data_IF_018640077869
#
_entry.id   IF_018640077869
#
_cell.length_a   1.000
_cell.length_b   1.000
_cell.length_c   1.000
_cell.angle_alpha   90.00
_cell.angle_beta   90.00
_cell.angle_gamma   90.00
#
_symmetry.space_group_name_H-M   'P 1'
#
loop_
_entity.id
_entity.type
_entity.pdbx_description
1 polymer ?
#
# COMPACT_ATOMS: atom_id res chain seq x y z
N UNK A 1 -11.50 11.87 -7.47
CA UNK A 1 -11.36 10.09 -7.90
C UNK A 1 -12.37 9.36 -7.13
N UNK A 2 -13.31 8.48 -7.96
CA UNK A 2 -13.79 7.62 -7.02
C UNK A 2 -13.33 6.16 -6.84
N UNK A 3 -13.94 5.58 -5.70
CA UNK A 3 -13.29 4.79 -5.36
C UNK A 3 -12.81 2.88 -6.60
N UNK A 4 -14.10 3.40 -7.42
CA UNK A 4 -13.87 2.25 -8.53
C UNK A 4 -12.80 2.67 -9.47
N UNK A 5 -12.70 3.86 -9.35
CA UNK A 5 -11.47 4.73 -10.02
C UNK A 5 -9.92 4.42 -10.00
N UNK A 6 -10.12 4.29 -8.72
CA UNK A 6 -8.61 4.27 -7.70
C UNK A 6 -8.50 2.71 -8.00
N UNK A 7 -9.36 2.19 -7.76
CA UNK A 7 -9.23 0.44 -7.89
C UNK A 7 -8.86 -0.03 -9.05
N UNK A 8 -9.55 0.82 -9.97
CA UNK A 8 -8.94 0.36 -11.62
C UNK A 8 -7.84 0.24 -11.58
N UNK A 9 -7.00 1.64 -11.23
CA UNK A 9 -5.82 2.31 -11.48
C UNK A 9 -4.95 1.14 -11.07
N UNK A 10 -5.42 0.34 -9.75
CA UNK A 10 -4.06 -0.56 -8.84
C UNK A 10 -4.45 -2.01 -10.23
N UNK A 11 -5.63 -2.01 -10.25
CA UNK A 11 -5.52 -3.61 -11.16
C UNK A 11 -5.28 -3.35 -11.96
N UNK A 12 -4.82 -2.21 -12.82
CA UNK A 12 -4.13 -1.76 -14.19
C UNK A 12 -2.67 -2.52 -13.62
N UNK A 13 -2.15 -2.22 -12.53
CA UNK A 13 -0.85 -2.44 -12.65
C UNK A 13 -0.24 -3.98 -12.31
N UNK A 14 -1.58 -4.90 -12.15
CA UNK A 14 -0.94 -6.42 -12.06
C UNK A 14 -0.11 -6.92 -12.90
N UNK A 15 -0.49 -6.28 -13.95
CA UNK A 15 -0.11 -6.71 -15.69
C UNK A 15 1.54 -6.52 -15.55
N UNK A 16 2.21 -5.67 -14.33
CA UNK A 16 3.39 -4.96 -14.39
C UNK A 16 3.66 -6.02 -13.29
N UNK A 17 3.49 -6.41 -12.32
CA UNK A 17 3.94 -7.53 -11.17
C UNK A 17 4.98 -8.05 -12.32
N UNK A 18 6.08 -8.77 -11.15
CA UNK A 18 6.93 -9.26 -11.59
C UNK A 18 7.21 -10.40 -10.63
N UNK A 19 6.31 -11.55 -10.49
CA UNK A 19 6.01 -12.41 -10.35
C UNK A 19 6.40 -14.40 -10.50
N UNK A 20 7.36 -14.45 -10.68
CA UNK A 20 7.77 -15.86 -10.76
C UNK A 20 7.93 -17.12 -10.11
N UNK A 21 7.89 -16.76 -8.77
CA UNK A 21 7.83 -17.34 -7.44
C UNK A 21 7.00 -17.33 -6.99
N UNK A 22 5.46 -16.47 -6.67
CA UNK A 22 4.57 -16.57 -6.34
C UNK A 22 3.36 -16.92 -6.82
N UNK A 23 3.47 -16.37 -8.22
CA UNK A 23 2.76 -16.17 -9.10
C UNK A 23 1.42 -15.56 -8.90
N UNK A 24 1.53 -14.63 -7.85
CA UNK A 24 0.54 -13.78 -7.11
C UNK A 24 0.49 -12.42 -7.40
N UNK A 25 0.23 -11.77 -8.77
CA UNK A 25 0.44 -10.40 -9.15
C UNK A 25 -0.93 -9.66 -8.24
N UNK A 26 -0.22 -8.37 -7.56
CA UNK A 26 -0.61 -7.28 -6.85
C UNK A 26 -0.57 -6.17 -7.42
N UNK A 27 -1.60 -4.86 -7.17
CA UNK A 27 -1.57 -3.64 -8.06
C UNK A 27 -1.66 -2.79 -6.81
N UNK A 28 -1.36 -1.53 -6.90
CA UNK A 28 -1.85 -0.58 -5.70
C UNK A 28 -1.93 0.91 -6.36
N UNK A 29 -2.70 1.32 -6.09
CA UNK A 29 -3.05 2.83 -5.98
C UNK A 29 -2.90 4.05 -5.21
N UNK A 30 -2.11 4.98 -4.70
CA UNK A 30 -2.03 5.70 -3.31
C UNK A 30 -1.86 6.83 -3.99
N UNK A 31 -3.74 6.95 -3.41
CA UNK A 31 -4.40 8.88 -4.12
C UNK A 31 -3.37 9.75 -2.53
N UNK A 32 -3.10 11.05 -2.86
CA UNK A 32 -2.96 12.43 -2.63
C UNK A 32 -4.20 13.33 -2.12
N UNK A 33 -4.31 14.14 -1.32
CA UNK A 33 -4.85 14.94 -1.32
C UNK A 33 -5.17 16.45 -2.47
N UNK A 34 -4.76 16.14 -2.77
CA UNK A 34 -4.47 17.01 -4.23
C UNK A 34 -4.50 16.53 -5.84
N UNK A 35 -5.23 15.31 -5.43
CA UNK A 35 -5.60 14.38 -6.87
C UNK A 35 -4.71 13.29 -7.38
N UNK A 36 -3.14 13.65 -7.06
CA UNK A 36 -2.08 12.96 -7.29
C UNK A 36 -2.11 11.35 -6.84
N UNK A 37 -2.15 10.33 -7.95
CA UNK A 37 -1.93 8.89 -7.85
C UNK A 37 -0.76 8.27 -8.42
N UNK A 38 -0.17 7.66 -7.11
CA UNK A 38 1.00 6.59 -7.11
C UNK A 38 0.88 5.23 -7.39
N UNK A 39 1.11 4.51 -8.37
CA UNK A 39 0.78 3.24 -8.57
C UNK A 39 1.98 2.18 -8.51
N UNK A 40 1.61 1.07 -8.21
CA UNK A 40 2.93 0.08 -7.82
C UNK A 40 2.10 -1.31 -8.19
N UNK A 41 3.06 -2.13 -7.59
CA UNK A 41 2.83 -3.64 -8.06
C UNK A 41 3.97 -4.43 -7.59
N UNK A 42 3.70 -5.43 -7.26
CA UNK A 42 4.64 -6.30 -6.90
C UNK A 42 5.73 -6.97 -7.28
N UNK A 43 6.98 -6.89 -6.97
CA UNK A 43 8.16 -7.15 -7.39
C UNK A 43 9.31 -8.34 -6.56
N UNK A 44 9.46 -9.19 -7.05
CA UNK A 44 9.87 -10.34 -6.27
C UNK A 44 11.08 -10.44 -7.07
N UNK A 45 12.27 -11.29 -6.02
CA UNK A 45 12.91 -11.69 -6.18
C UNK A 45 14.02 -13.00 -5.90
N UNK A 46 14.96 -13.39 -6.26
CA UNK A 46 15.49 -14.77 -5.49
C UNK A 46 16.20 -14.48 -4.47
N UNK A 47 16.12 -13.16 -3.77
CA UNK A 47 16.84 -12.92 -2.80
C UNK A 47 15.63 -12.57 -2.10
N UNK A 48 15.01 -13.30 -1.56
CA UNK A 48 13.86 -13.20 -0.61
C UNK A 48 13.43 -11.76 0.08
N UNK A 49 14.19 -11.34 0.75
CA UNK A 49 14.71 -10.19 1.15
C UNK A 49 14.23 -8.91 0.44
N UNK A 50 14.77 -9.06 -0.40
CA UNK A 50 14.74 -7.82 -1.39
C UNK A 50 13.29 -7.67 -2.29
N UNK A 51 12.59 -8.76 -2.07
CA UNK A 51 11.00 -8.91 -2.59
C UNK A 51 10.64 -7.58 -1.98
N UNK A 52 9.77 -6.42 -3.02
CA UNK A 52 9.20 -5.77 -2.86
C UNK A 52 7.40 -5.18 -2.88
N UNK A 53 6.56 -5.32 -1.92
CA UNK A 53 4.59 -5.26 -2.25
C UNK A 53 4.50 -4.38 -3.18
N UNK A 54 3.26 -4.11 -3.58
CA UNK A 54 2.73 -3.49 -4.63
C UNK A 54 2.92 -1.91 -3.34
N UNK A 55 2.00 -1.98 -2.55
CA UNK A 55 1.97 -0.88 -1.53
C UNK A 55 2.98 -0.29 -1.47
N UNK A 56 4.37 -0.76 -1.04
CA UNK A 56 5.64 -0.02 -0.94
C UNK A 56 6.30 0.48 -2.27
N UNK A 57 5.95 -0.60 -3.40
CA UNK A 57 6.01 0.25 -4.14
C UNK A 57 5.61 1.68 -4.59
N UNK A 58 4.22 1.70 -4.55
CA UNK A 58 3.73 3.38 -5.03
C UNK A 58 4.10 4.30 -3.71
N UNK A 59 4.63 3.67 -2.39
CA UNK A 59 5.00 4.73 -1.51
C UNK A 59 6.43 5.27 -2.28
N UNK A 60 7.60 4.28 -2.39
CA UNK A 60 8.52 4.98 -2.16
C UNK A 60 8.36 5.48 -3.51
N UNK A 61 8.08 5.16 -4.52
CA UNK A 61 7.75 6.49 -5.81
C UNK A 61 7.03 7.82 -5.23
N UNK A 62 6.29 8.36 -4.66
CA UNK A 62 5.64 9.15 -4.16
C UNK A 62 7.13 9.83 -3.40
N UNK A 63 7.51 9.11 -2.22
CA UNK A 63 8.85 9.72 -1.40
C UNK A 63 9.80 10.03 -2.67
N UNK A 64 10.52 9.65 -3.86
CA UNK A 64 11.02 9.85 -4.27
C UNK A 64 10.82 11.09 -5.31
N UNK A 65 9.50 11.26 -5.43
CA UNK A 65 8.84 12.32 -6.03
C UNK A 65 8.74 13.65 -5.40
N UNK A 66 9.27 13.49 -3.61
CA UNK A 66 9.08 14.77 -2.70
C UNK A 66 8.01 14.26 -2.16
N UNK A 67 7.03 13.53 -2.53
CA UNK A 67 5.87 13.85 -1.33
C UNK A 67 6.15 13.03 0.11
N UNK A 68 5.97 13.62 1.20
CA UNK A 68 6.01 12.68 2.44
C UNK A 68 4.77 12.66 3.35
N UNK A 69 3.81 13.61 2.78
CA UNK A 69 2.56 13.80 3.15
C UNK A 69 1.18 13.92 2.41
N UNK A 70 0.00 13.92 2.66
CA UNK A 70 -0.93 14.26 2.33
C UNK A 70 -2.05 12.94 1.81
N UNK A 71 -0.85 12.04 1.68
CA UNK A 71 -1.88 10.54 1.50
C UNK A 71 -3.39 10.19 2.03
N UNK A 72 -4.09 10.17 1.16
CA UNK A 72 -5.35 9.93 1.37
C UNK A 72 -6.47 8.75 1.64
N UNK A 73 -5.76 7.97 0.65
CA UNK A 73 -6.54 6.70 0.32
C UNK A 73 -5.54 5.44 -0.35
N UNK A 74 -5.17 4.29 -0.49
CA UNK A 74 -4.68 3.24 -1.01
C UNK A 74 -5.78 2.28 -1.29
N UNK A 75 -5.67 2.09 -2.67
CA UNK A 75 -6.25 0.65 -3.21
C UNK A 75 -5.20 -0.32 -3.49
N UNK A 76 -5.69 -1.56 -2.86
CA UNK A 76 -4.60 -3.39 -3.33
C UNK A 76 -5.78 -4.26 -3.90
N UNK A 77 -5.38 -4.37 -4.70
CA UNK A 77 -5.78 -5.41 -5.82
C UNK A 77 -5.24 -6.82 -5.78
N UNK A 78 -5.45 -8.03 -5.32
CA UNK A 78 -4.97 -9.08 -5.60
C UNK A 78 -5.82 -10.07 -6.29
N UNK A 79 -4.73 -10.98 -6.65
CA UNK A 79 -5.48 -12.15 -7.63
C UNK A 79 -6.56 -13.35 -7.27
N UNK A 80 -6.59 -13.11 -5.72
CA UNK A 80 -7.91 -14.12 -4.97
C UNK A 80 -8.95 -14.05 -4.57
N UNK A 81 -9.85 -14.99 -4.42
CA UNK A 81 -11.11 -14.79 -4.07
C UNK A 81 -11.36 -13.85 -3.09
N UNK A 82 -10.30 -13.74 -2.20
CA UNK A 82 -10.71 -13.02 -1.06
C UNK A 82 -10.07 -11.60 -1.19
N UNK A 83 -10.07 -10.56 -0.22
CA UNK A 83 -9.52 -9.30 -0.40
C UNK A 83 -8.26 -9.26 -0.04
N UNK A 84 -6.91 -8.83 -0.32
CA UNK A 84 -5.81 -8.86 -0.60
C UNK A 84 -5.58 -7.24 0.06
N UNK A 85 -5.39 -7.59 1.71
CA UNK A 85 -4.78 -6.53 2.37
C UNK A 85 -3.17 -6.31 2.47
N UNK A 86 -2.82 -5.15 2.55
CA UNK A 86 -1.43 -4.79 2.88
C UNK A 86 -0.48 -5.46 3.73
N UNK A 87 0.53 -5.80 3.89
CA UNK A 87 0.84 -6.79 4.86
C UNK A 87 1.59 -5.92 5.81
N UNK A 88 2.16 -6.66 7.18
CA UNK A 88 2.72 -6.37 8.26
C UNK A 88 3.67 -5.34 8.07
N UNK A 89 4.64 -5.48 6.85
CA UNK A 89 5.70 -4.43 6.87
C UNK A 89 5.15 -3.48 5.98
N UNK A 90 4.02 -3.49 5.24
CA UNK A 90 3.47 -2.53 4.24
C UNK A 90 2.81 -1.53 5.35
N UNK A 91 1.94 -2.23 5.96
CA UNK A 91 1.24 -1.42 7.36
C UNK A 91 2.22 -0.66 7.76
N UNK A 92 2.75 -1.11 8.49
CA UNK A 92 4.13 -0.28 9.28
C UNK A 92 4.83 1.02 8.32
N UNK A 93 5.12 0.57 7.14
CA UNK A 93 5.69 1.88 5.88
C UNK A 93 4.97 2.46 6.20
N UNK A 94 3.47 2.36 5.74
CA UNK A 94 2.76 3.23 5.63
C UNK A 94 1.92 4.39 6.80
N UNK A 95 2.27 3.52 7.93
CA UNK A 95 2.12 4.49 9.07
C UNK A 95 3.08 5.25 9.62
N UNK A 96 4.04 5.37 9.17
CA UNK A 96 5.25 6.17 9.25
C UNK A 96 4.69 7.77 8.60
N UNK A 97 3.95 7.67 7.42
CA UNK A 97 3.97 8.58 6.46
C UNK A 97 1.87 8.95 6.28
N UNK A 98 1.75 7.74 7.22
CA UNK A 98 0.01 8.20 6.55
C UNK A 98 -0.81 7.53 7.68
N UNK A 99 -0.75 7.70 9.17
CA UNK A 99 -1.12 7.03 10.24
C UNK A 99 -2.83 7.13 10.10
N UNK A 100 -3.41 7.97 9.35
CA UNK A 100 -4.35 7.99 9.31
C UNK A 100 -5.26 7.12 7.76
N UNK A 101 -4.76 6.89 6.87
CA UNK A 101 -4.92 6.07 5.39
C UNK A 101 -5.72 5.62 5.59
N UNK A 102 -6.54 5.71 4.42
CA UNK A 102 -7.94 4.68 4.21
C UNK A 102 -7.55 3.39 3.41
N UNK A 103 -7.54 2.36 3.55
CA UNK A 103 -7.57 1.26 2.79
C UNK A 103 -8.78 0.73 2.42
N UNK A 104 -8.45 0.47 0.77
CA UNK A 104 -9.52 -0.03 -0.36
C UNK A 104 -8.90 -1.34 -0.67
N UNK A 105 -9.10 -2.98 0.00
CA UNK A 105 -8.51 -3.70 -0.98
C UNK A 105 -10.11 -4.30 -1.95
N UNK A 106 -9.64 -5.20 -2.50
CA UNK A 106 -10.79 -5.16 -3.64
C UNK A 106 -9.83 -6.87 -3.99
N UNK A 107 -11.20 -7.48 -4.18
CA UNK A 107 -11.05 -8.88 -4.72
C UNK A 107 -11.28 -9.07 -6.30
N UNK A 108 -11.01 -10.10 -6.74
CA UNK A 108 -10.87 -10.52 -7.83
C UNK A 108 -12.39 -10.47 -8.84
N UNK A 109 -13.45 -10.50 -7.63
CA UNK A 109 -14.74 -9.74 -8.46
C UNK A 109 -15.03 -8.57 -8.25
N UNK A 110 -14.29 -7.48 -7.91
CA UNK A 110 -14.58 -6.29 -7.54
C UNK A 110 -15.48 -5.30 -6.22
N UNK A 111 -15.23 -6.81 -5.80
CA UNK A 111 -15.90 -6.41 -4.49
C UNK A 111 -14.81 -5.63 -3.23
N UNK A 112 -15.31 -4.74 -2.48
CA UNK A 112 -14.84 -3.50 -1.62
C UNK A 112 -14.57 -4.29 -0.44
N UNK A 113 -13.57 -4.34 0.59
CA UNK A 113 -13.61 -4.45 1.99
C UNK A 113 -12.55 -2.69 2.27
N UNK A 114 -13.26 -2.19 3.47
CA UNK A 114 -12.55 -0.70 3.53
C UNK A 114 -12.07 -0.79 4.78
N UNK A 115 -11.20 -0.15 5.08
CA UNK A 115 -10.37 -0.16 6.72
C UNK A 115 -9.92 1.08 6.95
N UNK A 116 -9.77 1.33 7.88
CA UNK A 116 -8.68 2.33 8.06
C UNK A 116 -7.13 1.76 8.48
N UNK A 117 -5.73 2.28 8.45
CA UNK A 117 -4.67 1.98 8.84
C UNK A 117 -4.30 1.62 10.29
N UNK A 118 -5.04 2.51 11.02
CA UNK A 118 -5.34 1.92 12.52
C UNK A 118 -5.70 1.12 12.85
N UNK A 119 -6.93 0.87 12.22
CA UNK A 119 -7.79 -0.64 12.55
C UNK A 119 -6.91 -1.98 12.39
N UNK A 120 -6.11 -1.78 11.12
CA UNK A 120 -4.96 -2.96 10.64
C UNK A 120 -3.89 -2.56 11.45
N UNK A 121 -3.12 -1.85 11.88
CA UNK A 121 -2.06 -1.64 13.01
C UNK A 121 -2.12 -1.08 14.21
N UNK A 122 -2.90 -1.51 15.46
CA UNK A 122 -3.05 -0.94 16.65
C UNK A 122 -2.19 -0.87 17.72
N UNK A 123 -1.58 0.61 17.88
CA UNK A 123 -0.79 0.39 18.83
C UNK A 123 0.71 0.47 18.37
N UNK A 124 0.87 1.45 16.84
CA UNK A 124 1.59 1.17 15.81
C UNK A 124 3.17 1.51 16.65
N UNK A 125 4.40 0.96 16.46
CA UNK A 125 5.68 1.60 16.56
C UNK A 125 6.10 2.65 15.54
N UNK A 126 6.17 3.90 15.97
CA UNK A 126 6.14 5.04 15.20
C UNK A 126 7.71 5.82 15.58
N UNK A 127 7.97 7.15 14.87
CA UNK A 127 9.46 7.89 15.10
C UNK A 127 8.85 8.82 16.85
N UNK A 128 7.57 9.20 16.89
CA UNK A 128 7.16 9.46 18.33
C UNK A 128 8.27 8.42 19.57
N UNK A 129 8.04 7.01 19.24
CA UNK A 129 9.04 6.50 20.26
C UNK A 129 10.36 6.32 20.37
N UNK A 130 10.87 6.93 19.73
CA UNK A 130 12.49 7.19 19.22
C UNK A 130 12.49 8.57 19.84
N UNK A 131 11.85 9.06 19.18
CA UNK A 131 12.18 10.72 19.77
C UNK A 131 11.63 10.81 20.93
N UNK A 132 11.10 9.58 22.25
CA UNK A 132 10.81 10.04 23.61
C UNK A 132 11.60 8.94 24.28
N UNK A 133 12.26 8.15 23.55
CA UNK A 133 13.39 7.64 23.92
C UNK A 133 14.85 8.34 24.47
N UNK A 134 15.02 9.36 23.34
CA UNK A 134 16.04 10.38 23.24
C UNK A 134 16.31 10.85 24.20
N UNK A 135 15.27 11.52 24.60
CA UNK A 135 14.86 12.43 25.43
C UNK A 135 15.01 11.94 27.44
N UNK A 136 14.66 11.16 27.44
CA UNK A 136 14.56 10.09 28.14
C UNK A 136 16.16 9.98 29.24
#
# INVERSE_FOLDING_TARGET
>A
MTDQELIARAREMQKYAYVPYSRFPVGAALECDDGTVYTGCNVENASYGACICAERTALVKAISDGRRKGFTRIAVVGNSAGFCQPCGICRQMLSEFAPDLEILAADASGRISRHSLRELLPESFGSDALENSSNG
#
